data_IF_671020901496
#
_entry.id   IF_671020901496
#
_cell.length_a   1.000
_cell.length_b   1.000
_cell.length_c   1.000
_cell.angle_alpha   90.00
_cell.angle_beta   90.00
_cell.angle_gamma   90.00
#
_symmetry.space_group_name_H-M   'P 1'
#
loop_
_entity.id
_entity.type
_entity.pdbx_description
1 polymer ?
#
# COMPACT_ATOMS: atom_id res chain seq x y z
N UNK A 1 2.18 4.19 -9.77
CA UNK A 1 2.08 5.11 -9.31
C UNK A 1 3.63 5.53 -9.43
N UNK A 2 3.41 6.54 -11.18
CA UNK A 2 4.73 7.29 -11.71
C UNK A 2 5.35 7.91 -10.44
N UNK A 3 6.84 7.41 -9.82
CA UNK A 3 7.47 8.44 -9.44
C UNK A 3 7.98 9.11 -10.91
N UNK A 4 7.60 10.29 -11.15
CA UNK A 4 8.47 11.29 -11.97
C UNK A 4 8.62 12.67 -11.51
N UNK A 5 9.58 12.84 -10.56
CA UNK A 5 9.82 14.18 -9.94
C UNK A 5 11.04 14.17 -9.51
N UNK A 6 11.78 14.97 -10.07
CA UNK A 6 12.12 16.27 -10.79
C UNK A 6 13.04 16.38 -11.59
N UNK A 7 12.58 16.37 -12.94
CA UNK A 7 14.14 16.87 -13.76
C UNK A 7 13.91 18.54 -14.01
N UNK A 8 13.82 19.69 -12.94
CA UNK A 8 14.17 21.18 -13.70
C UNK A 8 14.51 21.74 -12.86
N UNK A 9 16.08 22.03 -13.47
CA UNK A 9 16.96 23.11 -12.95
C UNK A 9 17.31 24.19 -14.33
N UNK A 10 17.30 25.09 -14.56
CA UNK A 10 17.55 25.77 -15.90
C UNK A 10 19.26 25.90 -15.73
N UNK A 11 19.48 25.78 -17.51
CA UNK A 11 20.96 26.25 -17.97
C UNK A 11 21.59 27.54 -17.35
N UNK A 12 21.97 28.07 -16.30
CA UNK A 12 22.15 29.41 -16.32
C UNK A 12 24.34 29.11 -16.36
N UNK A 13 24.48 29.80 -17.49
CA UNK A 13 26.73 29.60 -17.54
C UNK A 13 27.01 30.52 -16.67
N UNK A 14 27.35 30.21 -15.49
CA UNK A 14 27.88 31.52 -14.90
C UNK A 14 29.84 30.47 -14.69
N UNK A 15 30.64 31.19 -15.50
CA UNK A 15 31.86 31.35 -15.25
C UNK A 15 32.57 31.46 -13.80
N UNK A 16 32.62 30.05 -13.18
CA UNK A 16 32.96 30.11 -11.77
C UNK A 16 34.14 29.06 -11.32
N UNK A 17 35.50 29.97 -11.12
CA UNK A 17 36.24 29.15 -11.12
C UNK A 17 36.63 27.86 -10.34
N UNK A 18 36.32 26.77 -11.18
CA UNK A 18 36.69 25.40 -10.69
C UNK A 18 37.91 25.37 -9.45
N UNK A 19 37.55 25.59 -8.29
CA UNK A 19 38.73 25.55 -7.29
C UNK A 19 38.30 23.54 -7.59
N UNK A 20 39.26 23.02 -7.16
CA UNK A 20 39.36 21.24 -7.33
C UNK A 20 38.60 21.12 -6.47
N UNK A 21 37.21 20.89 -6.98
CA UNK A 21 36.32 20.15 -5.52
C UNK A 21 36.31 18.33 -5.29
N UNK A 22 36.66 18.20 -3.85
CA UNK A 22 36.97 17.11 -3.33
C UNK A 22 36.57 15.80 -4.17
N UNK A 23 37.54 14.64 -4.07
CA UNK A 23 37.48 13.36 -4.72
C UNK A 23 36.06 12.46 -3.38
N UNK A 24 34.83 13.41 -3.85
CA UNK A 24 33.76 12.40 -2.97
C UNK A 24 33.73 11.03 -3.36
N UNK A 25 33.31 10.07 -1.94
CA UNK A 25 32.73 9.13 -1.83
C UNK A 25 31.40 8.73 -1.45
N UNK A 26 31.28 7.25 -2.00
CA UNK A 26 29.60 7.29 -1.16
C UNK A 26 30.00 7.37 0.17
N UNK A 27 30.43 6.85 0.54
CA UNK A 27 30.49 7.00 2.95
C UNK A 27 30.74 8.52 2.90
N UNK A 28 31.07 9.20 2.19
CA UNK A 28 31.40 10.67 2.50
C UNK A 28 30.07 11.08 2.45
N UNK A 29 29.54 10.75 1.12
CA UNK A 29 28.01 11.39 1.02
C UNK A 29 26.80 11.38 1.81
N UNK A 30 27.05 10.14 2.36
CA UNK A 30 26.11 9.79 2.84
C UNK A 30 25.94 9.80 4.69
N UNK A 31 27.45 10.19 5.03
CA UNK A 31 27.80 11.61 6.19
C UNK A 31 27.52 12.82 6.14
N UNK A 32 27.01 13.28 5.33
CA UNK A 32 26.59 14.64 5.40
C UNK A 32 25.53 14.67 5.67
N UNK A 33 25.29 15.69 6.76
CA UNK A 33 24.49 16.75 7.46
C UNK A 33 23.30 17.46 6.59
N UNK A 34 22.07 17.77 6.67
CA UNK A 34 21.59 19.08 6.11
C UNK A 34 22.48 20.35 5.65
N UNK A 35 22.97 21.03 6.79
CA UNK A 35 23.30 21.97 6.77
C UNK A 35 24.87 21.96 5.83
N UNK A 36 25.43 20.61 5.83
CA UNK A 36 26.63 20.62 5.10
C UNK A 36 25.97 20.68 3.55
N UNK A 37 24.98 19.96 3.19
CA UNK A 37 24.26 19.92 2.03
C UNK A 37 24.57 21.05 1.66
N UNK A 38 23.10 21.72 2.18
CA UNK A 38 23.17 23.13 2.12
C UNK A 38 24.47 24.25 1.47
N UNK A 39 25.75 23.67 2.12
CA UNK A 39 26.75 25.00 1.95
C UNK A 39 27.40 23.82 0.73
N UNK A 40 27.31 22.89 -0.29
CA UNK A 40 27.87 22.28 -1.34
C UNK A 40 27.74 23.45 -2.19
N UNK A 41 28.79 23.71 -3.15
CA UNK A 41 28.81 24.14 -4.72
C UNK A 41 27.38 23.42 -5.51
N UNK A 42 27.54 24.10 -6.68
CA UNK A 42 26.75 23.36 -7.46
C UNK A 42 27.77 22.61 -8.23
N UNK A 43 29.04 22.94 -8.69
CA UNK A 43 30.46 21.70 -9.07
C UNK A 43 30.25 20.68 -7.74
N UNK A 44 30.11 20.54 -6.82
CA UNK A 44 30.35 19.98 -5.87
C UNK A 44 28.85 19.05 -5.86
N UNK A 45 27.79 19.92 -5.83
CA UNK A 45 26.52 18.82 -6.05
C UNK A 45 26.25 17.94 -7.64
N UNK A 46 26.94 18.68 -8.49
CA UNK A 46 27.03 17.69 -9.48
C UNK A 46 28.12 16.56 -9.21
N UNK A 47 29.08 16.63 -9.09
CA UNK A 47 30.35 15.67 -9.10
C UNK A 47 29.57 13.94 -7.87
N UNK A 48 29.18 14.62 -6.89
CA UNK A 48 27.93 13.67 -6.12
C UNK A 48 26.95 13.10 -6.87
N UNK A 49 25.73 13.74 -7.59
CA UNK A 49 25.20 13.36 -8.62
C UNK A 49 25.76 12.44 -9.24
N UNK A 50 26.95 12.52 -9.84
CA UNK A 50 27.58 11.57 -10.46
C UNK A 50 28.01 10.10 -10.30
N UNK A 51 28.11 10.44 -8.87
CA UNK A 51 28.76 9.45 -7.91
C UNK A 51 27.28 8.61 -7.39
N UNK A 52 26.13 9.36 -7.45
CA UNK A 52 25.11 9.03 -6.81
C UNK A 52 23.93 7.89 -8.24
N UNK A 53 24.67 8.25 -9.55
CA UNK A 53 23.18 7.83 -10.15
C UNK A 53 23.79 6.63 -10.57
N UNK A 54 25.11 5.56 -10.77
CA UNK A 54 24.98 4.33 -10.81
C UNK A 54 24.22 3.13 -9.75
N UNK A 55 24.16 4.14 -8.12
CA UNK A 55 23.46 3.40 -7.41
C UNK A 55 22.26 3.42 -7.27
N UNK A 56 22.06 4.74 -7.77
CA UNK A 56 20.21 4.88 -7.61
C UNK A 56 19.69 4.11 -9.02
N UNK A 57 20.30 4.14 -9.67
CA UNK A 57 19.90 2.68 -11.60
C UNK A 57 20.18 1.49 -11.09
N UNK A 58 21.18 1.22 -9.48
CA UNK A 58 21.56 -0.29 -9.22
C UNK A 58 20.43 -0.98 -8.40
N UNK A 59 19.83 0.46 -7.31
CA UNK A 59 19.06 0.08 -6.81
C UNK A 59 17.19 -0.13 -7.14
N UNK A 60 17.25 0.74 -8.51
CA UNK A 60 16.33 0.40 -9.27
C UNK A 60 16.10 -0.82 -10.06
N UNK A 61 17.12 -1.23 -10.45
CA UNK A 61 17.47 -2.81 -11.35
C UNK A 61 17.23 -3.92 -9.91
N UNK A 62 17.24 -3.63 -8.89
CA UNK A 62 16.91 -4.23 -8.16
C UNK A 62 15.68 -4.58 -7.04
N UNK A 63 14.97 -3.31 -7.15
CA UNK A 63 13.60 -3.02 -6.95
C UNK A 63 12.54 -4.29 -8.50
N UNK A 64 13.25 -3.77 -9.59
CA UNK A 64 12.48 -4.44 -10.87
C UNK A 64 12.98 -6.27 -9.99
N UNK A 65 14.00 -6.45 -10.22
CA UNK A 65 14.23 -7.64 -10.24
C UNK A 65 13.27 -8.78 -8.96
N UNK A 66 13.23 -7.81 -8.00
CA UNK A 66 12.42 -8.29 -6.53
C UNK A 66 11.02 -8.45 -6.75
N UNK A 67 10.78 -7.32 -7.52
CA UNK A 67 9.27 -7.47 -7.90
C UNK A 67 8.90 -8.59 -9.20
N UNK A 68 9.52 -8.84 -10.13
CA UNK A 68 9.51 -9.95 -10.78
C UNK A 68 9.42 -11.32 -10.25
N UNK A 69 10.30 -11.14 -9.04
CA UNK A 69 10.69 -12.69 -8.09
C UNK A 69 9.00 -12.97 -6.91
N UNK A 70 9.15 -11.69 -6.85
CA UNK A 70 7.36 -11.77 -6.53
C UNK A 70 6.16 -12.00 -7.28
N UNK A 71 6.64 -11.73 -8.36
CA UNK A 71 5.48 -12.41 -9.04
C UNK A 71 5.31 -13.72 -9.51
N UNK A 72 6.63 -14.31 -9.84
CA UNK A 72 6.83 -16.03 -10.17
C UNK A 72 6.50 -16.62 -8.84
N UNK A 73 6.72 -15.96 -7.82
CA UNK A 73 5.85 -16.68 -6.39
C UNK A 73 4.56 -16.77 -6.27
N UNK A 74 4.44 -15.61 -6.70
CA UNK A 74 2.31 -15.42 -6.59
C UNK A 74 1.77 -16.14 -7.70
N UNK A 75 2.70 -16.21 -8.67
CA UNK A 75 1.89 -16.91 -9.87
C UNK A 75 2.40 -18.66 -9.69
N UNK A 76 3.41 -19.23 -8.93
CA UNK A 76 3.15 -20.26 -8.37
C UNK A 76 2.67 -20.95 -7.31
N UNK A 77 1.67 -19.86 -6.21
CA UNK A 77 1.04 -20.14 -5.24
C UNK A 77 -0.23 -21.04 -5.89
N UNK A 78 -0.59 -21.96 -5.35
CA UNK A 78 -1.57 -22.64 -5.62
C UNK A 78 -2.91 -21.91 -4.86
N UNK A 79 -3.73 -21.25 -6.07
CA UNK A 79 -4.60 -20.72 -6.07
C UNK A 79 -5.86 -21.35 -5.59
N UNK A 80 -5.27 -22.54 -5.93
CA UNK A 80 -6.85 -23.91 -5.73
C UNK A 80 -7.47 -23.42 -4.59
N UNK A 81 -9.00 -23.55 -4.62
CA UNK A 81 -9.51 -23.14 -3.01
C UNK A 81 -10.09 -24.77 -2.98
N UNK A 82 -9.92 -24.98 -1.53
CA UNK A 82 -9.81 -24.02 -0.54
C UNK A 82 -7.95 -24.33 0.09
N UNK A 83 -7.57 -22.68 -0.20
CA UNK A 83 -6.48 -22.40 0.34
C UNK A 83 -6.62 -21.38 1.52
N UNK A 84 -5.98 -21.71 2.92
CA UNK A 84 -5.96 -20.50 3.61
C UNK A 84 -5.19 -19.71 3.43
N UNK A 85 -3.64 -19.94 3.35
CA UNK A 85 -2.98 -18.57 2.86
C UNK A 85 -3.32 -17.77 1.85
N UNK A 86 -3.60 -18.73 0.99
CA UNK A 86 -4.23 -17.64 -0.43
C UNK A 86 -6.10 -16.57 -0.14
N UNK A 87 -6.48 -17.19 1.14
CA UNK A 87 -7.94 -16.86 1.30
C UNK A 87 -7.02 -15.35 2.17
N UNK A 88 -6.16 -15.70 2.95
CA UNK A 88 -5.84 -14.54 3.93
C UNK A 88 -4.89 -13.54 3.03
N UNK A 89 -4.59 -14.11 2.44
CA UNK A 89 -3.15 -12.76 1.17
C UNK A 89 -4.17 -12.13 0.10
N UNK A 90 -5.58 -12.50 -0.40
CA UNK A 90 -6.73 -12.05 -0.86
C UNK A 90 -7.29 -10.90 0.10
N UNK A 91 -7.41 -11.34 1.63
CA UNK A 91 -7.89 -10.59 2.59
C UNK A 91 -7.57 -9.50 2.82
N UNK A 92 -6.29 -9.93 2.77
CA UNK A 92 -5.06 -8.69 4.16
C UNK A 92 -3.76 -8.16 3.62
N UNK A 93 -3.54 -8.48 2.18
CA UNK A 93 -1.77 -8.31 1.98
C UNK A 93 -2.63 -7.45 0.53
N UNK A 94 -3.44 -7.34 -0.10
CA UNK A 94 -3.66 -6.67 -1.33
C UNK A 94 -4.43 -5.45 -0.44
N UNK A 95 -4.83 -4.68 -1.66
CA UNK A 95 -5.30 -3.05 -1.76
C UNK A 95 -7.09 -3.60 -2.30
N UNK A 96 -8.04 -3.17 -2.35
CA UNK A 96 -9.14 -3.50 -2.43
C UNK A 96 -9.21 -2.99 -4.74
N UNK A 97 -8.52 -2.45 -4.95
CA UNK A 97 -8.55 -1.79 -6.34
C UNK A 97 -7.94 -3.37 -7.10
N UNK A 98 -6.61 -3.97 -6.27
CA UNK A 98 -6.08 -5.40 -6.93
C UNK A 98 -7.36 -6.34 -6.66
N UNK A 99 -7.76 -6.46 -5.14
CA UNK A 99 -8.74 -7.80 -5.15
C UNK A 99 -9.69 -7.56 -6.02
N UNK A 100 -9.79 -6.56 -6.87
CA UNK A 100 -11.17 -6.85 -7.97
C UNK A 100 -10.99 -7.43 -9.27
N UNK A 101 -9.04 -7.34 -9.46
CA UNK A 101 -8.68 -7.99 -10.69
C UNK A 101 -9.37 -9.71 -10.36
N UNK A 102 -9.12 -10.09 -9.19
CA UNK A 102 -9.26 -11.73 -8.57
C UNK A 102 -10.83 -12.01 -8.17
N UNK A 103 -11.74 -11.21 -7.87
CA UNK A 103 -13.05 -10.92 -7.68
C UNK A 103 -13.17 -11.60 -8.82
N UNK A 104 -14.46 -13.05 -7.67
CA UNK A 104 -15.15 -13.88 -8.82
C UNK A 104 -14.19 -14.62 -10.26
N UNK A 105 -13.04 -14.47 -10.19
CA UNK A 105 -12.04 -15.41 -11.00
C UNK A 105 -11.87 -17.06 -10.56
N UNK A 106 -12.03 -17.45 -9.20
CA UNK A 106 -12.12 -18.30 -9.14
C UNK A 106 -13.42 -19.21 -8.37
N UNK A 107 -13.52 -20.59 -8.42
CA UNK A 107 -14.74 -21.07 -8.06
C UNK A 107 -14.27 -21.90 -6.49
N UNK A 108 -15.46 -21.72 -5.38
CA UNK A 108 -14.89 -21.82 -3.55
C UNK A 108 -15.04 -20.67 -2.70
N UNK A 109 -14.38 -19.80 -3.25
CA UNK A 109 -14.87 -18.60 -2.02
C UNK A 109 -16.45 -18.10 -2.04
N UNK A 110 -16.62 -17.82 -0.82
CA UNK A 110 -18.16 -16.69 -0.87
C UNK A 110 -17.44 -15.78 -0.99
N UNK A 111 -17.96 -15.24 -2.36
CA UNK A 111 -17.72 -13.66 -3.33
C UNK A 111 -19.10 -12.82 -2.72
N UNK A 112 -20.06 -13.54 -1.68
CA UNK A 112 -21.24 -12.35 -1.65
C UNK A 112 -20.50 -11.25 -0.63
N UNK A 113 -21.39 -10.28 -1.07
CA UNK A 113 -21.26 -8.99 0.28
C UNK A 113 -22.56 -8.32 0.45
N UNK A 114 -22.54 -7.66 1.24
CA UNK A 114 -23.75 -6.36 1.67
C UNK A 114 -23.30 -5.24 1.71
N UNK A 115 -22.34 -4.61 1.11
CA UNK A 115 -21.41 -3.34 1.63
C UNK A 115 -21.19 -3.16 2.67
N UNK A 116 -21.29 -1.99 2.83
CA UNK A 116 -20.84 -1.38 4.49
C UNK A 116 -22.06 -1.98 5.61
N UNK A 117 -23.16 -2.92 4.91
CA UNK A 117 -23.74 -3.63 6.31
C UNK A 117 -24.63 -2.56 6.46
N UNK A 118 -24.39 -1.78 7.87
CA UNK A 118 -25.35 -0.86 8.60
C UNK A 118 -24.68 0.63 8.51
N UNK A 119 -23.56 0.54 8.17
CA UNK A 119 -23.02 2.09 7.67
C UNK A 119 -23.45 2.67 5.99
N UNK A 120 -23.66 3.71 5.82
CA UNK A 120 -24.00 4.15 4.12
C UNK A 120 -22.47 3.44 3.45
N UNK A 121 -23.20 3.15 2.42
CA UNK A 121 -22.27 2.64 1.29
C UNK A 121 -21.27 3.62 0.28
N UNK A 122 -21.93 4.83 0.94
CA UNK A 122 -21.57 6.60 -0.19
C UNK A 122 -21.04 7.42 0.54
N UNK A 123 -21.06 7.49 1.67
CA UNK A 123 -20.68 8.42 3.15
C UNK A 123 -19.97 9.75 2.19
N UNK A 124 -20.78 11.18 2.18
CA UNK A 124 -20.52 12.15 1.61
C UNK A 124 -19.80 12.12 -0.03
N UNK A 125 -20.50 10.87 -0.39
CA UNK A 125 -20.47 10.87 -1.80
C UNK A 125 -19.01 9.74 -2.39
N UNK A 126 -18.25 9.57 -1.02
CA UNK A 126 -17.40 8.46 -1.16
C UNK A 126 -17.43 6.93 -1.44
N UNK A 127 -16.47 6.91 -2.57
CA UNK A 127 -16.73 5.15 -2.47
C UNK A 127 -15.95 3.82 -1.29
N UNK A 128 -17.22 3.99 -0.58
CA UNK A 128 -16.91 2.88 1.03
C UNK A 128 -17.10 1.72 0.56
N UNK A 129 -18.02 1.44 -0.48
CA UNK A 129 -18.31 0.36 -0.81
C UNK A 129 -17.28 -0.96 -1.14
N UNK A 130 -16.46 -0.01 -1.83
CA UNK A 130 -15.42 -1.07 -1.98
C UNK A 130 -14.70 -1.48 -1.72
N UNK A 131 -13.94 -0.77 -0.22
CA UNK A 131 -13.23 -1.06 0.88
C UNK A 131 -14.08 -2.29 1.40
N UNK A 132 -15.74 -1.79 1.65
CA UNK A 132 -16.57 -2.56 3.15
C UNK A 132 -16.70 -4.09 1.79
N UNK A 133 -16.85 -3.93 0.54
CA UNK A 133 -17.16 -5.63 -0.48
C UNK A 133 -15.35 -6.49 0.05
N UNK A 134 -14.60 -5.55 -0.01
CA UNK A 134 -13.21 -6.45 0.36
C UNK A 134 -13.34 -7.35 1.85
N UNK A 135 -13.57 -5.91 2.66
CA UNK A 135 -13.90 -6.88 4.02
C UNK A 135 -15.20 -7.69 4.37
N UNK A 136 -15.96 -7.54 3.33
CA UNK A 136 -16.90 -9.31 3.76
C UNK A 136 -16.76 -10.10 3.24
N UNK A 137 -15.42 -10.00 2.36
CA UNK A 137 -14.95 -11.12 1.71
C UNK A 137 -14.05 -11.83 2.86
N UNK A 138 -12.78 -10.85 3.56
CA UNK A 138 -11.99 -11.46 4.71
C UNK A 138 -13.10 -12.14 5.60
N UNK A 139 -14.55 -11.40 5.91
CA UNK A 139 -15.55 -11.92 6.72
C UNK A 139 -15.99 -13.05 7.03
N UNK A 140 -16.61 -13.71 5.44
CA UNK A 140 -16.94 -14.78 5.13
C UNK A 140 -16.36 -15.95 4.93
N UNK A 141 -14.89 -15.39 4.38
CA UNK A 141 -13.57 -17.00 4.02
C UNK A 141 -13.10 -16.90 5.11
N UNK A 142 -11.93 -16.12 5.94
CA UNK A 142 -10.74 -16.33 6.92
C UNK A 142 -11.51 -17.42 7.85
N UNK A 143 -12.69 -17.11 8.54
CA UNK A 143 -13.09 -17.90 9.58
C UNK A 143 -13.37 -19.30 9.42
N UNK A 144 -13.91 -19.49 8.01
CA UNK A 144 -14.16 -20.74 7.51
C UNK A 144 -12.83 -21.63 7.87
N UNK A 145 -11.76 -21.36 8.09
CA UNK A 145 -10.53 -22.26 8.38
C UNK A 145 -10.61 -21.98 10.05
N UNK A 146 -10.26 -22.83 10.53
CA UNK A 146 -10.05 -23.40 11.83
C UNK A 146 -9.32 -22.32 12.85
N UNK A 147 -7.73 -22.06 11.70
CA UNK A 147 -6.65 -21.36 12.39
C UNK A 147 -6.96 -19.98 11.81
N UNK A 148 -7.42 -19.77 11.16
CA UNK A 148 -8.17 -18.04 10.76
C UNK A 148 -9.19 -17.64 11.90
N UNK A 149 -10.41 -18.58 12.92
CA UNK A 149 -10.87 -18.53 13.58
C UNK A 149 -10.55 -17.67 14.87
N UNK A 150 -9.78 -16.63 14.96
CA UNK A 150 -9.31 -15.99 15.85
C UNK A 150 -9.08 -14.52 15.78
N UNK A 151 -9.18 -13.45 16.85
CA UNK A 151 -8.79 -11.91 16.93
C UNK A 151 -8.10 -11.94 16.20
N UNK A 152 -6.63 -12.47 16.05
CA UNK A 152 -5.34 -11.88 15.62
C UNK A 152 -5.66 -11.82 14.29
N UNK A 153 -6.34 -12.66 13.15
CA UNK A 153 -6.96 -12.90 11.80
C UNK A 153 -7.99 -11.75 11.35
N UNK A 154 -8.87 -11.85 12.79
CA UNK A 154 -10.05 -10.41 12.39
C UNK A 154 -9.01 -9.17 12.40
N UNK A 155 -8.73 -8.79 12.62
CA UNK A 155 -8.14 -7.67 13.30
C UNK A 155 -7.09 -7.09 11.95
N UNK A 156 -6.09 -8.61 11.39
CA UNK A 156 -5.73 -7.97 10.24
C UNK A 156 -6.54 -7.99 8.99
N UNK A 157 -7.65 -8.13 8.83
CA UNK A 157 -9.25 -8.53 7.85
C UNK A 157 -9.46 -6.32 8.15
N UNK A 158 -9.58 -6.38 9.37
CA UNK A 158 -10.12 -4.78 10.05
C UNK A 158 -8.77 -3.82 9.89
N UNK A 159 -7.65 -4.08 9.71
CA UNK A 159 -6.67 -3.40 9.22
C UNK A 159 -6.60 -3.10 7.78
N UNK A 160 -6.31 -3.96 7.50
CA UNK A 160 -6.20 -3.89 5.52
C UNK A 160 -7.76 -3.52 5.35
N UNK A 161 -9.18 -3.18 6.25
CA UNK A 161 -10.11 -2.12 5.49
C UNK A 161 -10.50 -0.87 6.13
N UNK A 162 -9.45 -0.53 7.39
CA UNK A 162 -8.53 0.87 7.71
C UNK A 162 -7.57 1.57 6.52
N UNK A 163 -6.73 0.36 5.93
CA UNK A 163 -6.07 1.05 4.81
C UNK A 163 -6.47 1.54 4.08
N UNK A 164 -7.82 0.21 3.32
CA UNK A 164 -7.90 0.66 1.92
C UNK A 164 -9.30 2.12 1.89
N UNK A 165 -9.83 2.49 3.08
CA UNK A 165 -10.64 3.64 3.48
C UNK A 165 -9.92 4.75 3.34
N UNK A 166 -8.47 4.86 3.93
CA UNK A 166 -7.70 5.22 3.59
C UNK A 166 -6.91 5.79 2.54
N UNK A 167 -6.85 4.70 1.80
CA UNK A 167 -6.31 4.64 -0.06
C UNK A 167 -8.05 5.75 -0.96
N UNK A 168 -9.11 5.58 -0.25
CA UNK A 168 -10.12 6.44 -1.10
C UNK A 168 -10.00 8.07 -0.36
N UNK A 169 -9.87 8.31 0.53
CA UNK A 169 -9.30 9.29 1.28
C UNK A 169 -8.04 9.93 0.55
N UNK A 170 -6.67 9.07 0.07
CA UNK A 170 -6.06 9.52 -0.80
C UNK A 170 -5.89 9.53 -1.70
N UNK A 171 -6.52 9.09 -2.52
CA UNK A 171 -7.51 9.51 -4.00
C UNK A 171 -7.75 11.34 -3.95
N UNK A 172 -8.23 11.57 -2.97
CA UNK A 172 -8.33 12.67 -2.93
C UNK A 172 -7.77 14.11 -3.13
N UNK A 173 -7.67 15.01 -3.93
CA UNK A 173 -6.79 16.12 -3.89
C UNK A 173 -6.99 16.76 -2.79
N UNK A 174 -5.20 17.74 -2.97
CA UNK A 174 -5.32 18.10 -1.26
C UNK A 174 -6.20 19.30 -0.64
N UNK A 175 -6.86 19.69 -1.77
CA UNK A 175 -7.79 20.96 -1.75
C UNK A 175 -8.87 20.72 -1.50
N UNK A 176 -9.38 19.35 -1.73
CA UNK A 176 -10.49 18.86 -1.56
C UNK A 176 -11.41 18.64 0.00
N UNK A 177 -12.56 19.49 -0.09
CA UNK A 177 -12.32 19.77 1.20
C UNK A 177 -13.46 18.55 2.02
N UNK A 178 -13.56 17.30 1.49
CA UNK A 178 -14.18 16.24 2.32
C UNK A 178 -12.86 15.31 2.90
N UNK A 179 -11.30 15.77 2.33
CA UNK A 179 -10.10 15.17 2.48
C UNK A 179 -10.45 14.91 4.31
N UNK A 180 -10.02 15.76 4.71
CA UNK A 180 -9.73 15.59 6.54
C UNK A 180 -11.51 15.01 7.18
N UNK A 181 -12.41 14.79 6.31
CA UNK A 181 -13.38 14.43 6.45
C UNK A 181 -13.47 12.73 6.15
N UNK A 182 -13.43 12.63 5.13
CA UNK A 182 -12.71 11.33 4.70
C UNK A 182 -12.26 10.31 5.77
N UNK A 183 -10.85 10.81 6.37
CA UNK A 183 -9.72 10.43 7.57
C UNK A 183 -10.48 10.07 8.69
N UNK A 184 -11.40 10.75 9.44
CA UNK A 184 -12.18 10.69 10.13
C UNK A 184 -13.18 9.29 9.86
N UNK A 185 -13.99 9.45 9.20
CA UNK A 185 -14.92 8.71 8.67
C UNK A 185 -14.20 7.28 8.53
N UNK A 186 -13.41 7.16 7.68
CA UNK A 186 -12.03 6.11 7.63
C UNK A 186 -12.00 5.19 9.23
N UNK A 187 -11.61 5.78 10.06
CA UNK A 187 -11.50 5.58 11.26
C UNK A 187 -12.66 5.29 12.16
N UNK A 188 -14.10 6.16 11.71
CA UNK A 188 -14.93 5.41 12.20
C UNK A 188 -15.64 4.34 11.98
N UNK A 189 -15.54 3.85 10.59
CA UNK A 189 -15.60 2.55 10.28
C UNK A 189 -15.10 1.42 10.80
N UNK A 190 -13.78 1.87 10.58
CA UNK A 190 -13.13 0.58 11.59
C UNK A 190 -13.30 0.54 12.84
N UNK A 191 -13.09 1.74 13.85
CA UNK A 191 -13.93 1.33 15.17
C UNK A 191 -15.20 0.76 15.01
N UNK A 192 -15.55 0.71 14.18
CA UNK A 192 -17.14 -0.03 14.72
C UNK A 192 -16.76 -1.53 14.33
N UNK A 193 -16.68 -1.49 13.20
CA UNK A 193 -15.98 -2.98 13.14
C UNK A 193 -15.29 -3.69 13.82
N UNK A 194 -13.86 -3.04 14.56
CA UNK A 194 -13.46 -3.33 15.42
C UNK A 194 -14.39 -3.86 17.34
N UNK A 195 -14.96 -2.78 17.35
CA UNK A 195 -15.84 -2.81 18.57
C UNK A 195 -17.67 -4.01 17.94
N UNK A 196 -17.71 -3.77 17.15
CA UNK A 196 -19.12 -4.13 16.56
C UNK A 196 -19.03 -5.80 15.25
N UNK A 197 -17.72 -6.21 15.25
CA UNK A 197 -17.80 -6.82 14.23
C UNK A 197 -17.42 -8.66 14.49
N UNK A 198 -17.34 -8.65 15.83
CA UNK A 198 -16.78 -10.22 16.63
C UNK A 198 -17.87 -10.95 16.17
N UNK A 199 -19.19 -10.59 16.43
CA UNK A 199 -20.63 -11.47 15.84
C UNK A 199 -20.78 -11.69 14.32
N UNK A 200 -20.41 -11.00 13.84
CA UNK A 200 -20.73 -11.36 12.15
C UNK A 200 -19.39 -12.36 11.51
N UNK A 201 -18.04 -12.00 12.62
CA UNK A 201 -16.68 -12.46 11.89
C UNK A 201 -16.53 -14.00 12.15
N UNK A 202 -17.17 -14.52 13.45
CA UNK A 202 -17.50 -15.67 14.08
C UNK A 202 -18.82 -16.67 13.75
N UNK A 203 -19.92 -16.01 13.34
CA UNK A 203 -20.59 -16.44 12.74
C UNK A 203 -20.66 -17.19 11.51
N UNK A 204 -19.71 -16.82 10.80
CA UNK A 204 -19.28 -17.90 9.47
C UNK A 204 -19.32 -19.06 9.83
N UNK A 205 -19.77 -19.82 8.98
CA UNK A 205 -19.52 -21.25 9.54
C UNK A 205 -17.92 -21.83 9.30
N UNK A 206 -17.72 -22.88 10.34
CA UNK A 206 -16.12 -23.54 10.01
C UNK A 206 -16.23 -24.92 8.85
N UNK A 207 -15.52 -24.40 7.81
CA UNK A 207 -15.46 -25.34 7.15
C UNK A 207 -14.43 -26.56 6.55
N UNK A 208 -13.32 -25.55 6.75
CA UNK A 208 -12.05 -26.31 6.66
C UNK A 208 -10.83 -26.54 8.00
N UNK A 209 -10.41 -27.34 8.37
CA UNK A 209 -9.51 -27.40 10.02
C UNK A 209 -8.19 -26.16 9.58
#
# INVERSE_FOLDING_TARGET
MRVVLLMLVLVLAACGSQTGAPNWTLEQIAALTPEQIDALSEGELQKIQTILQPEFARVESQLIQLQSQLEALVAAQDSRWPNFDYTVYLATAIPYGTFFTYYRTYSGPDWSNDGCSYSPDKPLFLNFKDPCNHHDFGYRNVPQYARGRSETYRKYVDDRFLSNLKSVCGDLSWWDPRKDKCYVLAYTYYAAVRNFGEGPYYSTQKRYP
#
